data_IF_300014717947
#
_entry.id   IF_300014717947
#
_cell.length_a   1.000
_cell.length_b   1.000
_cell.length_c   1.000
_cell.angle_alpha   90.00
_cell.angle_beta   90.00
_cell.angle_gamma   90.00
#
_symmetry.space_group_name_H-M   'P 1'
#
loop_
_entity.id
_entity.type
_entity.pdbx_description
1 polymer ?
#
# COMPACT_ATOMS: atom_id res chain seq x y z
N UNK A 1 78.75 -2.50 -23.88
CA UNK A 1 79.58 -1.56 -24.33
C UNK A 1 78.36 0.29 -24.37
N UNK A 2 78.44 1.03 -23.23
CA UNK A 2 77.97 2.28 -22.60
C UNK A 2 79.00 3.06 -22.74
N UNK A 3 78.66 4.66 -23.45
CA UNK A 3 79.06 5.33 -23.05
C UNK A 3 77.80 6.88 -23.42
N UNK A 4 77.11 7.18 -22.78
CA UNK A 4 77.43 8.43 -21.50
C UNK A 4 76.80 9.83 -22.71
N UNK A 5 76.54 10.91 -22.99
CA UNK A 5 76.13 12.06 -22.14
C UNK A 5 74.98 12.64 -22.71
N UNK A 6 73.92 13.26 -21.84
CA UNK A 6 74.14 14.89 -21.10
C UNK A 6 73.21 16.18 -21.32
N UNK A 7 72.67 16.46 -21.07
CA UNK A 7 71.49 16.91 -20.22
C UNK A 7 70.54 18.22 -21.23
N UNK A 8 69.64 18.53 -21.62
CA UNK A 8 69.48 19.88 -21.21
C UNK A 8 67.89 20.30 -20.62
N UNK A 9 68.69 20.58 -19.11
CA UNK A 9 67.74 21.73 -18.24
C UNK A 9 66.99 22.78 -19.06
N UNK A 10 65.83 23.21 -18.53
CA UNK A 10 65.80 23.59 -17.76
C UNK A 10 63.75 24.14 -18.38
N UNK A 11 63.11 23.78 -16.71
CA UNK A 11 62.08 24.88 -16.45
C UNK A 11 61.16 24.81 -15.16
N UNK A 12 61.16 25.71 -14.02
CA UNK A 12 60.61 25.47 -13.10
C UNK A 12 59.00 25.55 -12.89
N UNK A 13 58.12 25.05 -12.42
CA UNK A 13 57.91 25.37 -11.02
C UNK A 13 57.18 24.64 -10.13
N UNK A 14 57.26 24.54 -8.45
CA UNK A 14 56.64 23.92 -7.32
C UNK A 14 55.48 24.31 -7.77
N UNK A 15 54.77 23.49 -7.66
CA UNK A 15 53.87 23.28 -5.90
C UNK A 15 52.95 23.44 -5.30
N UNK A 16 51.81 22.81 -5.08
CA UNK A 16 50.77 23.40 -4.14
C UNK A 16 49.86 24.23 -4.91
N UNK A 17 48.22 23.73 -4.70
CA UNK A 17 47.73 22.95 -4.07
C UNK A 17 45.80 23.18 -4.38
N UNK A 18 45.57 21.95 -4.25
CA UNK A 18 44.18 21.91 -3.60
C UNK A 18 43.21 22.49 -4.46
N UNK A 19 41.61 22.10 -5.34
CA UNK A 19 41.08 21.86 -5.63
C UNK A 19 40.10 20.95 -5.94
N UNK A 20 39.20 20.51 -5.48
CA UNK A 20 38.30 19.73 -5.73
C UNK A 20 37.24 20.04 -6.32
N UNK A 21 36.71 19.74 -7.47
CA UNK A 21 35.19 20.12 -8.04
C UNK A 21 34.97 19.10 -8.64
N UNK A 22 34.29 18.08 -7.85
CA UNK A 22 33.24 16.77 -8.18
C UNK A 22 31.64 17.69 -8.60
N UNK A 23 31.12 18.55 -9.53
CA UNK A 23 29.84 19.21 -9.47
C UNK A 23 29.11 17.44 -9.84
N UNK A 24 28.47 17.03 -8.63
CA UNK A 24 27.07 16.46 -8.56
C UNK A 24 25.89 17.70 -8.71
N UNK A 25 24.96 17.60 -9.43
CA UNK A 25 23.88 18.36 -9.51
C UNK A 25 23.20 17.57 -8.42
N UNK A 26 23.39 18.11 -7.08
CA UNK A 26 22.14 17.63 -6.15
C UNK A 26 20.52 18.18 -6.85
N UNK A 27 19.57 17.39 -7.28
CA UNK A 27 18.53 16.90 -7.25
C UNK A 27 17.89 17.45 -5.86
N UNK A 28 16.90 18.71 -5.62
CA UNK A 28 16.06 19.25 -4.61
C UNK A 28 14.91 18.19 -3.81
N UNK A 29 15.43 17.39 -3.64
CA UNK A 29 13.83 16.11 -3.07
C UNK A 29 13.50 17.23 -2.05
N UNK A 30 11.69 17.51 -2.65
CA UNK A 30 11.03 18.40 -2.09
C UNK A 30 10.60 17.75 -0.70
N UNK A 31 10.63 18.06 0.81
CA UNK A 31 10.19 17.22 1.89
C UNK A 31 8.33 16.51 1.43
N UNK A 32 8.08 15.42 1.62
CA UNK A 32 6.57 14.81 1.57
C UNK A 32 5.59 16.19 2.84
N UNK A 33 4.99 16.87 2.15
CA UNK A 33 4.25 17.20 2.69
C UNK A 33 2.79 16.81 3.28
N UNK A 34 2.91 15.63 4.13
CA UNK A 34 1.74 15.68 4.87
C UNK A 34 2.78 15.03 6.55
N UNK A 35 2.47 15.72 7.56
CA UNK A 35 2.85 15.69 8.98
C UNK A 35 2.60 13.92 9.03
N UNK A 36 3.41 13.37 9.26
CA UNK A 36 3.25 12.52 10.34
C UNK A 36 3.19 12.37 11.73
N UNK A 37 1.33 12.80 11.52
CA UNK A 37 0.83 12.57 12.57
C UNK A 37 0.38 10.74 12.70
N UNK A 38 0.78 10.60 14.29
CA UNK A 38 0.54 9.07 14.67
C UNK A 38 -1.46 9.00 14.98
N UNK A 39 -1.77 8.63 13.56
CA UNK A 39 -2.97 8.48 13.72
C UNK A 39 -2.95 7.22 14.42
N UNK A 40 -3.32 7.13 15.71
CA UNK A 40 -3.15 5.48 16.11
C UNK A 40 -4.54 4.61 15.57
N UNK A 41 -3.86 3.80 15.09
CA UNK A 41 -3.95 2.67 14.06
C UNK A 41 -5.68 2.37 14.46
N UNK A 42 -7.15 3.06 13.82
CA UNK A 42 -8.78 2.34 13.94
C UNK A 42 -8.35 0.51 14.41
N UNK A 43 -8.34 0.07 15.50
CA UNK A 43 -8.55 -1.55 15.82
C UNK A 43 -10.04 -1.79 15.05
N UNK A 44 -9.43 -2.25 13.51
CA UNK A 44 -10.33 -3.21 13.07
C UNK A 44 -10.76 -4.12 13.94
N UNK A 45 -11.77 -4.69 15.03
CA UNK A 45 -12.67 -5.25 14.81
C UNK A 45 -11.57 -7.24 15.12
N UNK A 46 -10.82 -6.67 16.47
CA UNK A 46 -10.10 -8.02 16.90
C UNK A 46 -8.96 -8.81 16.20
N UNK A 47 -8.13 -7.80 15.29
CA UNK A 47 -7.07 -8.60 15.31
C UNK A 47 -7.00 -10.11 13.66
N UNK A 48 -8.06 -9.79 13.36
CA UNK A 48 -8.02 -10.49 12.07
C UNK A 48 -6.62 -10.74 11.34
N UNK A 49 -5.97 -11.94 11.28
CA UNK A 49 -4.94 -12.10 10.44
C UNK A 49 -5.06 -12.79 8.74
N UNK A 50 -5.92 -11.70 8.38
CA UNK A 50 -5.46 -11.75 6.60
C UNK A 50 -4.82 -12.89 6.13
N UNK A 51 -4.02 -12.94 6.62
CA UNK A 51 -3.00 -13.79 6.16
C UNK A 51 -1.87 -14.09 5.06
N UNK A 52 -1.91 -15.22 4.61
CA UNK A 52 -1.78 -14.88 2.74
C UNK A 52 -3.25 -15.37 2.19
N UNK A 53 -4.34 -14.87 2.76
CA UNK A 53 -5.66 -14.66 1.58
C UNK A 53 -5.40 -13.54 1.07
N UNK A 54 -6.23 -13.90 -0.39
CA UNK A 54 -6.21 -12.49 -0.99
C UNK A 54 -7.72 -11.96 -1.33
N UNK A 55 -7.06 -10.60 -0.79
CA UNK A 55 -8.31 -9.92 -0.75
C UNK A 55 -9.31 -9.75 -2.02
N UNK A 56 -10.36 -9.51 -1.55
CA UNK A 56 -11.27 -9.92 -3.21
C UNK A 56 -12.66 -8.42 -2.22
N UNK A 57 -13.33 -7.66 -3.48
CA UNK A 57 -13.99 -6.54 -2.96
C UNK A 57 -15.27 -7.12 -4.14
N UNK A 58 -16.57 -7.23 -3.24
CA UNK A 58 -17.91 -7.88 -3.81
C UNK A 58 -18.43 -6.85 -3.78
N UNK A 59 -19.15 -5.88 -4.77
CA UNK A 59 -20.65 -4.96 -4.51
C UNK A 59 -21.16 -5.84 -4.86
N UNK A 60 -22.37 -4.82 -4.06
CA UNK A 60 -24.07 -6.19 -4.05
C UNK A 60 -23.88 -6.83 -3.66
N UNK A 61 -22.92 -7.58 -2.11
CA UNK A 61 -22.86 -8.51 -1.85
C UNK A 61 -23.99 -8.76 -1.46
N UNK A 62 -25.05 -8.51 -0.69
CA UNK A 62 -25.93 -8.19 0.51
C UNK A 62 -27.44 -9.66 -0.52
N UNK A 63 -27.22 -9.78 -2.21
CA UNK A 63 -28.33 -10.66 -2.80
C UNK A 63 -27.94 -10.94 -3.97
N UNK A 64 -29.00 -11.90 -4.50
CA UNK A 64 -28.39 -12.40 -5.67
C UNK A 64 -27.19 -13.51 -6.32
N UNK A 65 -26.53 -12.90 -7.25
CA UNK A 65 -25.11 -13.72 -7.84
C UNK A 65 -23.84 -13.00 -6.75
N UNK A 66 -24.30 -12.13 -6.44
CA UNK A 66 -23.39 -11.25 -5.55
C UNK A 66 -22.84 -11.56 -3.39
N UNK A 67 -23.72 -12.42 -3.21
CA UNK A 67 -24.25 -13.15 -2.19
C UNK A 67 -23.93 -14.83 -2.60
N UNK A 68 -23.75 -15.21 -3.46
CA UNK A 68 -23.64 -16.58 -3.58
C UNK A 68 -22.35 -16.36 -4.36
N UNK A 69 -21.10 -15.51 -4.63
CA UNK A 69 -20.04 -15.41 -4.62
C UNK A 69 -19.34 -14.96 -3.56
N UNK A 70 -20.05 -14.25 -2.48
CA UNK A 70 -19.28 -14.13 -1.23
C UNK A 70 -19.20 -15.52 -0.40
N UNK A 71 -20.22 -16.46 -0.92
CA UNK A 71 -20.65 -17.73 -0.25
C UNK A 71 -19.59 -18.54 -0.46
N UNK A 72 -19.21 -18.69 -2.02
CA UNK A 72 -18.17 -19.67 -2.34
C UNK A 72 -17.08 -19.25 -1.78
N UNK A 73 -16.51 -17.99 -2.13
CA UNK A 73 -15.10 -17.49 -2.24
C UNK A 73 -14.72 -17.67 -0.40
N UNK A 74 -15.80 -17.28 0.45
CA UNK A 74 -15.68 -17.36 1.72
C UNK A 74 -15.55 -19.34 2.08
N UNK A 75 -16.55 -20.14 1.29
CA UNK A 75 -16.15 -21.70 1.57
C UNK A 75 -14.76 -22.00 1.23
N UNK A 76 -14.01 -21.17 0.32
CA UNK A 76 -12.59 -21.72 -0.66
C UNK A 76 -11.90 -21.38 0.54
N UNK A 77 -12.03 -20.40 1.32
CA UNK A 77 -10.53 -20.32 2.06
C UNK A 77 -9.35 -19.49 1.90
N UNK A 78 -9.36 -19.41 1.04
CA UNK A 78 -8.19 -18.66 -0.10
C UNK A 78 -8.05 -17.65 0.22
N UNK A 79 -9.84 -16.69 0.42
CA UNK A 79 -10.22 -15.04 0.13
C UNK A 79 -10.64 -14.93 1.04
N UNK A 80 -10.16 -13.25 1.36
CA UNK A 80 -10.99 -12.54 2.20
C UNK A 80 -12.43 -11.69 1.83
N UNK A 81 -12.93 -11.44 1.79
CA UNK A 81 -14.58 -10.97 1.26
C UNK A 81 -14.72 -9.24 1.76
N UNK A 82 -14.49 -8.07 0.72
CA UNK A 82 -14.92 -6.99 1.48
C UNK A 82 -16.29 -6.92 1.01
N UNK A 83 -17.42 -7.02 1.68
CA UNK A 83 -19.12 -7.24 1.12
C UNK A 83 -19.20 -5.77 1.17
N UNK A 84 -19.21 -4.92 -0.25
CA UNK A 84 -19.41 -3.84 -0.30
C UNK A 84 -21.36 -3.10 -0.41
N UNK A 85 -21.60 -3.00 -0.27
CA UNK A 85 -23.13 -2.60 0.29
C UNK A 85 -23.44 -1.44 1.24
N UNK A 86 -24.97 -1.11 0.67
CA UNK A 86 -25.26 0.21 1.00
C UNK A 86 -25.67 0.12 2.39
N UNK A 87 -26.37 -1.52 3.02
CA UNK A 87 -26.34 -1.32 4.26
C UNK A 87 -25.54 -2.67 5.03
N UNK A 88 -24.38 -2.44 5.72
CA UNK A 88 -23.97 -3.06 6.87
C UNK A 88 -24.60 -4.32 7.55
N UNK A 89 -25.36 -3.76 8.56
CA UNK A 89 -26.55 -4.73 8.75
C UNK A 89 -26.99 -5.57 8.57
N UNK A 90 -27.43 -4.86 7.39
CA UNK A 90 -28.36 -6.39 6.25
C UNK A 90 -27.66 -7.38 6.07
N UNK A 91 -26.29 -7.18 5.50
CA UNK A 91 -25.35 -7.85 5.05
C UNK A 91 -24.88 -8.91 6.20
N UNK A 92 -24.69 -8.39 7.64
CA UNK A 92 -24.62 -9.47 8.31
C UNK A 92 -25.89 -10.52 9.19
N UNK A 93 -26.83 -9.94 8.65
CA UNK A 93 -27.99 -10.29 8.52
C UNK A 93 -28.11 -11.84 7.92
N UNK A 94 -27.85 -11.34 6.90
CA UNK A 94 -27.83 -12.18 5.15
C UNK A 94 -26.63 -13.02 5.39
N UNK A 95 -25.35 -12.85 6.10
CA UNK A 95 -24.10 -14.09 6.56
C UNK A 95 -24.29 -14.86 7.30
N UNK A 96 -25.34 -14.44 8.29
CA UNK A 96 -25.91 -15.11 9.37
C UNK A 96 -26.60 -16.37 9.13
N UNK A 97 -27.52 -16.03 8.16
CA UNK A 97 -28.57 -17.04 7.79
C UNK A 97 -27.85 -17.96 5.78
N UNK A 98 -27.01 -17.48 6.03
CA UNK A 98 -26.19 -18.41 4.60
C UNK A 98 -24.90 -19.14 5.43
N UNK A 99 -25.08 -18.92 6.52
CA UNK A 99 -23.60 -19.78 7.25
C UNK A 99 -22.29 -19.03 6.80
N UNK A 100 -22.15 -17.97 6.53
CA UNK A 100 -20.68 -17.07 6.34
C UNK A 100 -20.14 -17.07 7.55
N UNK A 101 -18.66 -17.42 7.47
CA UNK A 101 -18.00 -17.08 9.10
C UNK A 101 -17.61 -15.57 8.99
N UNK A 102 -17.99 -14.96 10.28
CA UNK A 102 -17.73 -13.54 10.08
C UNK A 102 -16.29 -13.36 10.13
N UNK A 103 -15.06 -14.49 9.96
CA UNK A 103 -13.77 -14.39 9.95
C UNK A 103 -13.09 -14.23 8.64
N UNK A 104 -14.34 -14.55 7.85
CA UNK A 104 -13.84 -14.81 5.96
C UNK A 104 -14.24 -13.25 5.53
N UNK A 105 -15.29 -12.60 6.37
CA UNK A 105 -16.03 -11.17 5.38
C UNK A 105 -16.06 -9.50 6.51
N UNK A 106 -15.80 -8.85 5.52
CA UNK A 106 -16.30 -7.56 6.60
C UNK A 106 -17.07 -6.70 5.41
N UNK A 107 -17.91 -6.26 6.20
CA UNK A 107 -19.38 -5.36 5.13
C UNK A 107 -18.74 -3.80 5.58
N UNK A 108 -18.46 -3.86 4.37
CA UNK A 108 -18.40 -1.98 4.55
C UNK A 108 -19.24 -1.21 3.43
N UNK A 109 -19.47 0.03 4.20
CA UNK A 109 -20.53 0.62 3.74
C UNK A 109 -20.16 1.58 2.12
N UNK A 110 -20.89 0.95 1.04
CA UNK A 110 -20.67 1.77 -0.33
C UNK A 110 -22.17 1.51 -0.62
N UNK A 111 -22.06 3.14 -1.23
CA UNK A 111 -23.36 3.36 -2.10
C UNK A 111 -22.81 3.82 -3.62
N UNK A 112 -23.37 3.58 -4.76
CA UNK A 112 -22.43 3.84 -6.29
C UNK A 112 -23.20 5.00 -6.59
N UNK A 113 -24.81 5.46 -6.33
CA UNK A 113 -25.01 6.80 -6.95
C UNK A 113 -24.52 7.73 -6.68
N UNK A 114 -23.18 7.81 -5.10
CA UNK A 114 -22.46 9.01 -4.45
C UNK A 114 -21.20 8.76 -4.68
N UNK A 115 -20.82 9.40 -5.76
CA UNK A 115 -19.48 9.81 -5.81
C UNK A 115 -18.48 10.15 -4.19
N UNK A 116 -18.99 10.69 -3.39
CA UNK A 116 -18.03 11.26 -1.98
C UNK A 116 -18.16 9.69 -1.96
N UNK A 117 -19.77 8.79 -1.51
CA UNK A 117 -19.43 7.29 -1.08
C UNK A 117 -18.25 6.41 -1.68
N UNK A 118 -18.33 6.69 -2.88
CA UNK A 118 -16.87 5.95 -3.51
C UNK A 118 -15.78 6.00 -2.97
N UNK A 119 -15.24 7.61 -3.05
CA UNK A 119 -14.34 8.32 -2.22
C UNK A 119 -13.61 7.10 -1.13
N UNK A 120 -14.70 7.58 0.04
CA UNK A 120 -14.62 7.48 1.09
C UNK A 120 -14.64 5.56 1.50
N UNK A 121 -15.18 5.04 0.58
CA UNK A 121 -15.34 3.64 0.25
C UNK A 121 -13.40 3.29 0.09
N UNK A 122 -12.90 4.28 -0.71
CA UNK A 122 -11.71 3.72 -1.59
C UNK A 122 -10.42 3.78 -0.06
N UNK A 123 -10.86 4.92 0.35
CA UNK A 123 -9.70 5.55 1.14
C UNK A 123 -9.83 4.10 2.93
N UNK A 124 -10.90 4.24 2.71
CA UNK A 124 -11.35 2.89 3.90
C UNK A 124 -10.70 1.65 3.52
N UNK A 125 -10.56 1.62 2.44
CA UNK A 125 -10.03 0.21 2.12
C UNK A 125 -8.72 0.42 2.01
N UNK A 126 -7.92 1.51 1.31
CA UNK A 126 -6.82 1.91 1.61
C UNK A 126 -6.17 1.66 2.90
N UNK A 127 -6.88 2.08 3.72
CA UNK A 127 -6.22 2.05 4.92
C UNK A 127 -6.41 0.60 5.95
N UNK A 128 -7.36 -0.30 5.15
CA UNK A 128 -7.86 -1.83 5.68
C UNK A 128 -6.54 -2.56 4.70
N UNK A 129 -5.96 -2.00 3.95
CA UNK A 129 -5.05 -3.13 3.02
C UNK A 129 -3.67 -2.42 3.21
N UNK A 130 -3.20 -1.38 3.83
CA UNK A 130 -1.73 -0.99 4.89
C UNK A 130 -1.98 -1.03 6.22
N UNK A 131 -2.39 -2.08 6.38
CA UNK A 131 -2.50 -2.53 8.11
C UNK A 131 -2.11 -4.36 7.80
N UNK A 132 -1.43 -4.54 6.80
CA UNK A 132 -0.97 -5.65 6.11
C UNK A 132 0.56 -5.74 6.57
N UNK A 133 1.27 -6.46 7.22
CA UNK A 133 2.70 -6.78 7.84
C UNK A 133 3.51 -7.10 6.25
#
# INVERSE_FOLDING_TARGET
PTPVSRPVVRQPTRSMTSLMVEAKTAVRTSEPLYPKTTAELPKVLGGLKIGTRKLVVVTGASSGLGLACTKALANKGGYYVICAVRDPAKMDAVAKAEGISSNSYTAMKLELASLQSVRDFVKNLKAFKSARP
#
